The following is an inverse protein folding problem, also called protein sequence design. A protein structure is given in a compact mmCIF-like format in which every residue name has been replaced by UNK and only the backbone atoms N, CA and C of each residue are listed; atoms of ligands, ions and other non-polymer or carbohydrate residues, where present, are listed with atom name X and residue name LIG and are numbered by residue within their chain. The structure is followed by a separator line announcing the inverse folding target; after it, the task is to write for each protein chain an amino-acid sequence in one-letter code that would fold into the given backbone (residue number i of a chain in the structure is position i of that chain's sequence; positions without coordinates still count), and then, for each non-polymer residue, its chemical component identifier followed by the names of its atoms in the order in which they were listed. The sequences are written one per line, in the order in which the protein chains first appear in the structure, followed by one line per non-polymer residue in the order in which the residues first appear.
data_IF_091589381116
#
_entry.id   IF_091589381116
#
_cell.length_a   1.000
_cell.length_b   1.000
_cell.length_c   1.000
_cell.angle_alpha   90.00
_cell.angle_beta   90.00
_cell.angle_gamma   90.00
#
_symmetry.space_group_name_H-M   'P 1'
#
loop_
_entity.id
_entity.type
_entity.pdbx_description
1 polymer ?
#
# COMPACT_ATOMS: atom_id res chain seq x y z
N UNK A 1 1.47 6.45 -1.18
CA UNK A 1 1.77 5.11 -1.68
C UNK A 1 0.19 4.43 -2.12
N UNK A 2 -0.64 4.23 -0.96
CA UNK A 2 -1.92 3.56 -1.62
C UNK A 2 -2.54 3.72 -3.40
N UNK A 3 -2.74 5.39 -3.16
CA UNK A 3 -3.15 5.99 -4.46
C UNK A 3 -2.19 6.45 -5.71
N UNK A 4 -1.00 6.35 -5.10
CA UNK A 4 0.23 6.80 -6.43
C UNK A 4 0.93 5.20 -6.54
N UNK A 5 1.12 4.09 -6.13
CA UNK A 5 1.69 2.68 -6.32
C UNK A 5 0.74 1.85 -6.26
N UNK A 6 0.22 1.52 -5.38
CA UNK A 6 -0.67 0.47 -4.99
C UNK A 6 -2.09 0.21 -5.90
N UNK A 7 -2.91 1.06 -5.65
CA UNK A 7 -4.31 0.90 -6.69
C UNK A 7 -3.57 1.03 -8.33
N UNK A 8 -3.47 1.80 -8.66
CA UNK A 8 -2.75 1.80 -9.79
C UNK A 8 -1.91 0.51 -10.82
N UNK A 9 -1.31 0.07 -9.96
CA UNK A 9 -0.79 -1.32 -9.86
C UNK A 9 -1.91 -2.82 -10.15
N UNK A 10 -3.18 -2.27 -9.84
CA UNK A 10 -4.70 -3.37 -10.08
C UNK A 10 -5.36 -2.84 -10.43
N UNK A 11 -5.85 -1.40 -10.66
CA UNK A 11 -6.52 -0.97 -10.99
C UNK A 11 -6.61 -0.49 -12.16
N UNK A 12 -6.90 -0.66 -13.77
CA UNK A 12 -6.69 0.18 -15.11
C UNK A 12 -7.07 1.57 -14.92
N UNK A 13 -6.67 2.32 -15.45
CA UNK A 13 -6.96 3.75 -15.39
C UNK A 13 -7.38 4.29 -14.36
N UNK A 14 -6.98 3.84 -13.19
CA UNK A 14 -7.13 4.43 -11.97
C UNK A 14 -7.09 5.64 -11.51
N UNK A 15 -8.09 6.17 -11.11
CA UNK A 15 -8.37 8.10 -10.25
C UNK A 15 -8.45 8.12 -9.54
N UNK A 16 -8.16 9.13 -8.35
CA UNK A 16 -8.40 9.30 -7.30
C UNK A 16 -9.58 9.29 -7.17
N UNK A 17 -10.57 10.31 -7.79
CA UNK A 17 -11.91 10.40 -7.80
C UNK A 17 -12.77 8.96 -7.64
N UNK A 18 -12.04 7.98 -7.88
CA UNK A 18 -12.92 6.88 -7.81
C UNK A 18 -13.22 6.35 -6.74
N UNK A 19 -11.94 6.67 -5.49
CA UNK A 19 -12.58 6.51 -4.40
C UNK A 19 -13.56 7.12 -3.57
N UNK A 20 -13.19 8.75 -4.15
CA UNK A 20 -14.20 9.76 -3.05
C UNK A 20 -15.69 9.62 -3.50
N UNK A 21 -15.89 8.57 -5.06
CA UNK A 21 -17.03 8.20 -5.18
C UNK A 21 -17.20 6.94 -4.43
N UNK A 22 -16.83 5.87 -4.72
CA UNK A 22 -17.06 4.87 -3.56
C UNK A 22 -17.55 5.56 -2.12
N UNK A 23 -16.94 5.94 -1.55
CA UNK A 23 -17.09 6.62 -0.27
C UNK A 23 -17.68 7.65 -0.19
N UNK A 24 -18.52 8.60 -1.45
CA UNK A 24 -19.79 8.87 -1.43
C UNK A 24 -21.04 8.51 -1.24
N UNK A 25 -20.56 7.04 -1.88
CA UNK A 25 -21.82 6.47 -2.59
C UNK A 25 -22.19 5.66 -1.42
N UNK A 26 -20.84 5.10 -0.10
CA UNK A 26 -21.12 4.70 0.90
C UNK A 26 -20.59 3.23 0.72
N UNK A 27 -20.59 2.86 -0.20
CA UNK A 27 -19.51 1.29 -0.62
C UNK A 27 -18.17 1.05 -0.12
N UNK A 28 -17.60 2.15 -0.18
CA UNK A 28 -16.22 1.60 0.69
C UNK A 28 -15.93 3.26 1.63
N UNK A 29 -15.95 2.87 3.35
CA UNK A 29 -15.52 3.16 4.27
C UNK A 29 -13.58 3.36 4.37
N UNK A 30 -13.44 4.31 5.00
CA UNK A 30 -12.12 4.43 5.66
C UNK A 30 -12.10 4.75 6.72
N UNK A 31 -10.62 3.95 7.29
CA UNK A 31 -10.37 4.53 8.86
C UNK A 31 -9.38 5.04 9.27
N UNK A 32 -8.94 5.97 10.32
CA UNK A 32 -7.21 6.44 10.79
C UNK A 32 -7.13 4.53 11.58
N UNK A 33 -5.68 4.71 11.58
CA UNK A 33 -5.23 2.96 12.03
C UNK A 33 -4.47 3.78 13.18
N UNK A 34 -3.59 4.09 12.65
CA UNK A 34 -2.10 5.08 14.12
C UNK A 34 -1.90 6.28 12.79
N UNK A 35 -0.82 7.01 13.91
CA UNK A 35 -0.48 8.04 12.89
C UNK A 35 1.30 7.20 12.56
N UNK A 36 1.82 8.42 11.80
CA UNK A 36 3.32 7.48 11.65
C UNK A 36 4.03 8.83 12.01
N UNK A 37 3.63 10.07 11.45
CA UNK A 37 4.20 11.47 12.13
C UNK A 37 3.22 12.46 12.42
N UNK A 38 3.51 13.52 11.87
CA UNK A 38 2.25 15.09 12.37
C UNK A 38 1.48 15.20 11.32
N UNK A 39 0.90 14.70 10.08
CA UNK A 39 0.34 15.08 8.81
C UNK A 39 0.40 13.40 7.97
N UNK A 40 0.77 12.72 8.75
CA UNK A 40 0.99 10.87 7.95
C UNK A 40 0.08 10.14 8.78
N UNK A 41 -0.27 8.90 8.23
CA UNK A 41 -0.79 7.36 9.01
C UNK A 41 -0.91 6.60 8.53
N UNK A 42 -1.17 5.14 9.10
CA UNK A 42 -1.58 4.27 8.45
C UNK A 42 -3.54 4.92 8.60
N UNK A 43 -3.66 4.71 7.41
CA UNK A 43 -5.35 4.20 7.03
C UNK A 43 -5.46 2.89 6.35
N UNK A 44 -6.57 2.22 7.08
CA UNK A 44 -7.60 0.99 6.78
C UNK A 44 -8.77 1.35 5.28
N UNK A 45 -8.97 0.99 4.30
CA UNK A 45 -10.09 0.46 3.38
C UNK A 45 -10.99 -0.28 3.62
N UNK A 46 -12.39 -0.38 3.87
CA UNK A 46 -13.37 -1.59 4.12
C UNK A 46 -14.50 -1.34 3.06
N UNK A 47 -14.78 -2.21 2.73
CA UNK A 47 -16.30 -2.67 1.84
C UNK A 47 -16.94 -2.05 3.25
N UNK A 48 -17.92 -1.48 2.79
CA UNK A 48 -19.26 -1.12 4.19
C UNK A 48 -19.83 -1.81 4.89
N UNK A 49 -20.00 -3.29 4.11
CA UNK A 49 -20.56 -4.21 4.59
C UNK A 49 -19.45 -5.05 5.71
N UNK A 50 -18.22 -5.16 5.08
CA UNK A 50 -17.49 -5.74 5.84
C UNK A 50 -16.98 -4.78 7.12
N UNK A 51 -17.00 -3.56 7.19
CA UNK A 51 -16.55 -3.06 7.90
C UNK A 51 -16.60 -3.24 9.52
N UNK A 52 -17.79 -3.61 10.10
CA UNK A 52 -18.44 -3.91 10.97
C UNK A 52 -17.33 -5.15 12.01
N UNK A 53 -17.11 -6.26 10.74
CA UNK A 53 -16.82 -7.17 11.82
C UNK A 53 -14.62 -7.46 11.20
N UNK A 54 -14.60 -6.13 10.29
CA UNK A 54 -12.83 -6.43 10.00
C UNK A 54 -12.39 -5.23 10.89
N UNK A 55 -13.09 -4.05 10.75
CA UNK A 55 -12.50 -3.07 11.44
C UNK A 55 -11.76 -2.93 13.25
N UNK A 56 -11.04 -2.80 14.06
CA UNK A 56 -10.19 -2.26 15.49
C UNK A 56 -11.38 -1.90 15.80
N UNK A 57 -11.91 -2.25 17.09
CA UNK A 57 -12.52 -1.22 18.00
C UNK A 57 -11.65 -0.10 18.19
N UNK A 58 -12.78 1.28 18.27
CA UNK A 58 -12.10 2.76 18.61
C UNK A 58 -11.60 2.35 20.06
N UNK A 59 -10.47 3.01 20.08
CA UNK A 59 -9.49 3.71 21.13
C UNK A 59 -9.71 4.89 21.41
N UNK A 60 -10.71 5.12 22.10
CA UNK A 60 -11.69 6.79 22.43
C UNK A 60 -10.33 7.87 23.15
N UNK A 61 -10.31 8.80 21.93
CA UNK A 61 -9.37 9.85 22.27
C UNK A 61 -10.04 10.61 23.41
N UNK A 62 -8.79 10.77 24.40
CA UNK A 62 -8.80 11.99 26.34
C UNK A 62 -8.86 13.29 25.31
N UNK A 63 -8.97 13.91 26.67
CA UNK A 63 -9.09 15.61 26.38
C UNK A 63 -10.96 16.03 25.79
N UNK A 64 -11.13 17.40 26.44
CA UNK A 64 -12.43 18.19 26.73
C UNK A 64 -12.70 18.25 25.10
N UNK A 65 -11.54 19.15 24.43
CA UNK A 65 -12.03 19.15 23.27
C UNK A 65 -12.11 17.90 22.03
N UNK A 66 -11.75 17.02 22.08
CA UNK A 66 -11.79 15.68 21.78
C UNK A 66 -13.80 15.41 22.24
N UNK A 67 -13.58 15.80 23.56
CA UNK A 67 -15.07 15.10 23.57
C UNK A 67 -16.64 16.25 23.32
N UNK A 68 -16.16 17.65 23.24
CA UNK A 68 -17.27 18.49 22.31
C UNK A 68 -17.25 18.28 21.10
N UNK A 69 -16.09 18.22 20.37
CA UNK A 69 -16.39 17.08 18.95
C UNK A 69 -17.38 15.90 19.17
N UNK A 70 -17.38 14.99 20.04
CA UNK A 70 -17.64 13.79 19.70
C UNK A 70 -19.53 14.37 19.78
N UNK A 71 -19.79 15.19 21.15
CA UNK A 71 -20.57 15.06 21.77
C UNK A 71 -21.45 16.40 20.48
N UNK A 72 -21.13 17.40 19.59
CA UNK A 72 -21.62 17.35 18.57
C UNK A 72 -21.95 17.32 17.08
N UNK A 73 -21.17 15.95 17.03
CA UNK A 73 -21.28 14.67 16.36
C UNK A 73 -22.25 13.55 16.42
N UNK A 74 -22.68 13.40 17.62
CA UNK A 74 -23.64 12.45 17.77
C UNK A 74 -24.86 13.34 17.90
N UNK A 75 -25.27 14.57 18.26
CA UNK A 75 -26.51 15.12 18.17
C UNK A 75 -26.83 15.81 16.89
N UNK A 76 -25.92 15.74 15.90
CA UNK A 76 -26.30 16.13 14.54
C UNK A 76 -25.76 15.45 13.33
N UNK A 77 -25.28 14.19 13.91
CA UNK A 77 -24.86 13.47 12.65
C UNK A 77 -23.53 14.18 11.53
N UNK A 78 -23.43 13.44 11.24
CA UNK A 78 -22.85 14.25 9.79
C UNK A 78 -22.67 15.51 9.40
N UNK A 79 -21.47 16.00 9.47
CA UNK A 79 -21.49 17.55 9.75
C UNK A 79 -19.80 18.39 8.82
N UNK A 80 -20.29 19.00 7.81
CA UNK A 80 -19.26 19.57 7.64
C UNK A 80 -18.46 20.52 8.80
N UNK A 81 -17.06 20.40 8.23
CA UNK A 81 -16.17 20.78 9.08
C UNK A 81 -16.72 22.59 9.71
N UNK A 82 -17.40 23.70 8.76
CA UNK A 82 -17.63 24.76 9.09
C UNK A 82 -19.07 25.06 10.45
N UNK A 83 -19.65 23.92 10.29
CA UNK A 83 -20.56 23.74 10.70
C UNK A 83 -20.12 23.22 12.45
N UNK A 84 -19.04 22.88 12.20
CA UNK A 84 -18.19 22.28 13.48
C UNK A 84 -17.75 23.41 14.42
N UNK A 85 -16.86 24.19 13.90
CA UNK A 85 -16.79 25.14 14.25
C UNK A 85 -17.87 26.45 14.83
N UNK A 86 -18.79 26.71 14.35
CA UNK A 86 -20.19 27.17 15.31
C UNK A 86 -20.37 26.89 16.21
N UNK A 87 -20.14 25.35 16.63
CA UNK A 87 -20.70 24.29 17.79
C UNK A 87 -19.85 24.35 18.43
N UNK A 88 -18.57 23.67 18.01
CA UNK A 88 -17.15 23.64 18.59
C UNK A 88 -16.60 24.64 18.79
N UNK A 89 -16.79 25.64 19.91
CA UNK A 89 -16.07 26.96 20.17
C UNK A 89 -14.79 27.11 20.70
N UNK A 90 -13.84 26.57 19.42
CA UNK A 90 -12.50 26.55 19.77
C UNK A 90 -11.95 27.02 18.74
N UNK A 91 -10.28 27.45 18.19
CA UNK A 91 -9.89 27.72 17.36
C UNK A 91 -9.99 26.76 16.04
N UNK A 92 -9.44 27.48 14.87
CA UNK A 92 -10.16 26.37 13.49
C UNK A 92 -8.97 25.38 13.27
N UNK A 93 -7.68 25.96 14.27
CA UNK A 93 -6.46 24.88 14.22
C UNK A 93 -6.47 24.37 14.83
N UNK A 94 -7.14 24.33 16.01
CA UNK A 94 -7.26 23.07 17.52
C UNK A 94 -8.32 22.38 17.31
N UNK A 95 -9.58 22.78 16.42
CA UNK A 95 -10.31 21.97 15.97
C UNK A 95 -10.02 20.72 14.96
N UNK A 96 -9.30 21.47 14.07
CA UNK A 96 -8.48 20.28 13.16
C UNK A 96 -7.75 19.65 13.34
N UNK A 97 -7.07 19.33 14.74
CA UNK A 97 -6.05 18.81 15.25
C UNK A 97 -6.92 17.50 16.08
N UNK A 98 -7.69 17.98 16.91
CA UNK A 98 -8.61 17.24 17.42
C UNK A 98 -9.60 16.32 16.52
N UNK A 99 -9.73 17.03 15.59
CA UNK A 99 -10.78 15.81 14.60
C UNK A 99 -10.11 14.90 13.95
N UNK A 100 -8.68 14.91 13.62
CA UNK A 100 -7.78 14.62 12.83
C UNK A 100 -7.32 13.22 14.49
N UNK A 101 -6.99 13.72 15.78
CA UNK A 101 -7.05 12.97 16.70
C UNK A 101 -7.94 11.73 17.10
N UNK A 102 -8.92 12.43 16.65
CA UNK A 102 -10.75 11.41 16.44
C UNK A 102 -10.63 10.37 15.31
N UNK A 103 -9.61 10.90 13.95
CA UNK A 103 -9.36 9.87 12.93
C UNK A 103 -8.46 8.72 13.59
N UNK A 104 -7.52 9.24 14.41
CA UNK A 104 -6.58 8.01 14.75
C UNK A 104 -6.73 7.09 15.81
N UNK A 105 -7.82 8.29 16.57
CA UNK A 105 -8.13 7.19 17.65
C UNK A 105 -9.07 6.40 17.17
N UNK A 106 -9.81 6.14 15.68
CA UNK A 106 -10.72 5.57 15.23
C UNK A 106 -12.42 5.11 15.66
N UNK A 107 -12.06 6.83 16.23
CA UNK A 107 -13.88 7.22 16.59
C UNK A 107 -14.39 8.12 15.25
N UNK A 108 -13.38 8.51 14.37
CA UNK A 108 -14.39 9.74 13.36
C UNK A 108 -13.48 9.13 12.35
N UNK A 109 -14.54 9.49 11.29
CA UNK A 109 -14.12 9.17 9.86
C UNK A 109 -15.15 10.37 8.73
N UNK A 110 -14.58 10.17 7.26
CA UNK A 110 -15.13 11.01 6.09
C UNK A 110 -15.47 10.82 4.96
N UNK A 111 -16.55 11.13 4.43
CA UNK A 111 -16.94 10.52 3.01
C UNK A 111 -15.90 10.71 2.22
N UNK A 112 -15.12 11.28 1.94
CA UNK A 112 -14.17 11.72 0.92
C UNK A 112 -12.72 11.44 1.20
N UNK A 113 -11.69 10.75 0.35
CA UNK A 113 -10.33 11.08 0.72
C UNK A 113 -9.96 12.61 0.38
N UNK A 114 -10.23 13.41 -0.19
CA UNK A 114 -9.92 14.58 -0.20
C UNK A 114 -9.21 15.37 0.88
N UNK A 115 -9.45 14.93 2.04
CA UNK A 115 -9.32 15.31 3.35
C UNK A 115 -7.81 15.34 3.76
N UNK A 116 -7.01 13.76 3.38
CA UNK A 116 -6.40 12.98 3.27
C UNK A 116 -5.26 13.40 2.30
N UNK A 117 -5.71 13.64 1.15
CA UNK A 117 -4.81 14.07 0.15
C UNK A 117 -4.24 16.00 0.72
N UNK A 118 -5.36 16.54 1.01
CA UNK A 118 -5.41 18.21 1.11
C UNK A 118 -4.05 17.69 2.43
N UNK A 119 -4.50 17.48 3.61
CA UNK A 119 -3.46 17.36 4.45
C UNK A 119 -2.17 16.80 4.63
N UNK A 120 -1.76 15.82 3.56
CA UNK A 120 -0.78 15.54 2.99
C UNK A 120 0.09 16.52 2.39
N UNK A 121 -0.76 17.08 1.48
CA UNK A 121 -0.03 17.75 0.82
C UNK A 121 0.08 19.28 1.22
N UNK A 122 -0.24 19.48 2.68
CA UNK A 122 -0.36 20.82 3.23
C UNK A 122 1.48 20.54 4.08
N UNK A 123 1.64 19.46 4.53
CA UNK A 123 2.50 19.27 4.77
C UNK A 123 4.47 19.20 4.79
N UNK A 124 4.08 19.51 3.43
CA UNK A 124 5.36 19.97 2.40
C UNK A 124 5.25 21.57 1.82
N UNK A 125 6.08 21.87 2.81
CA UNK A 125 6.34 23.78 2.47
C UNK A 125 6.76 24.23 1.18
N UNK A 126 6.35 23.63 0.25
CA UNK A 126 7.12 24.23 -0.94
C UNK A 126 5.80 25.47 -1.66
N UNK A 127 6.36 26.66 -2.16
CA UNK A 127 5.17 27.33 -3.06
C UNK A 127 4.98 25.99 -4.19
N UNK A 128 3.64 26.03 -3.95
CA UNK A 128 3.05 25.35 -5.86
C UNK A 128 1.78 26.25 -5.84
N UNK A 129 1.61 26.39 -7.45
CA UNK A 129 0.72 27.01 -7.88
C UNK A 129 -0.63 26.51 -7.73
N UNK A 130 -1.63 28.03 -7.24
CA UNK A 130 -2.93 26.95 -7.09
C UNK A 130 -3.50 26.34 -8.47
N UNK A 131 -3.57 25.09 -8.40
CA UNK A 131 -4.28 24.08 -9.50
C UNK A 131 -5.84 24.54 -8.94
N UNK A 132 -6.50 25.79 -9.30
CA UNK A 132 -8.08 25.84 -9.62
C UNK A 132 -8.47 24.85 -10.73
N UNK A 133 -8.68 23.84 -9.83
CA UNK A 133 -9.88 22.96 -10.49
C UNK A 133 -11.08 23.80 -10.18
N UNK A 134 -11.38 24.08 -11.70
CA UNK A 134 -12.56 24.69 -12.18
C UNK A 134 -13.84 24.56 -11.56
N UNK A 135 -14.94 24.49 -10.72
CA UNK A 135 -15.89 24.62 -10.84
C UNK A 135 -16.14 25.93 -10.33
N UNK A 136 -16.55 26.74 -11.48
CA UNK A 136 -17.48 27.91 -11.52
C UNK A 136 -18.12 28.06 -10.87
N UNK A 137 -18.38 28.64 -9.77
CA UNK A 137 -20.13 28.53 -9.03
C UNK A 137 -19.28 28.99 -7.60
N UNK A 138 -19.78 30.21 -7.40
CA UNK A 138 -20.01 30.78 -5.80
C UNK A 138 -20.26 30.37 -4.72
N UNK A 139 -19.36 29.41 -3.81
CA UNK A 139 -20.04 28.38 -2.87
C UNK A 139 -18.66 28.24 -1.94
N UNK A 140 -19.41 29.50 -0.37
CA UNK A 140 -18.50 29.11 0.49
C UNK A 140 -18.05 27.72 0.83
N UNK A 141 -16.87 27.50 0.87
CA UNK A 141 -15.83 26.44 1.62
C UNK A 141 -14.30 26.24 1.43
N UNK A 142 -13.67 26.89 2.13
CA UNK A 142 -12.59 26.38 2.43
C UNK A 142 -12.19 26.56 3.59
N UNK A 143 -12.20 25.70 4.74
CA UNK A 143 -11.52 25.31 5.78
C UNK A 143 -10.17 25.26 5.41
N UNK A 144 -9.21 24.80 6.65
CA UNK A 144 -7.75 24.60 6.06
C UNK A 144 -7.36 23.30 5.63
N UNK A 145 -6.37 23.02 5.00
CA UNK A 145 -6.48 21.84 4.09
C UNK A 145 -6.37 20.84 5.10
N UNK A 146 -7.51 20.05 4.98
CA UNK A 146 -7.30 18.59 5.70
C UNK A 146 -8.59 18.79 6.48
N UNK A 147 -9.50 19.70 6.22
CA UNK A 147 -10.75 19.70 6.42
C UNK A 147 -12.19 19.42 5.77
N UNK A 148 -12.01 19.15 4.30
CA UNK A 148 -13.15 19.43 3.32
C UNK A 148 -13.77 17.70 3.61
N UNK A 149 -15.29 17.56 3.04
CA UNK A 149 -15.69 16.83 3.44
C UNK A 149 -16.92 16.54 4.63
N UNK A 150 -17.61 15.67 5.12
CA UNK A 150 -18.19 15.31 6.16
C UNK A 150 -17.63 14.45 6.88
N UNK A 151 -17.73 15.36 8.32
CA UNK A 151 -17.29 14.23 9.49
C UNK A 151 -18.08 13.44 10.54
N UNK A 152 -18.05 12.45 10.24
CA UNK A 152 -19.27 11.62 11.01
C UNK A 152 -18.28 10.52 12.70
N UNK A 153 -19.24 10.52 13.46
CA UNK A 153 -18.96 9.07 14.12
C UNK A 153 -18.57 8.14 13.51
N UNK A 154 -17.96 7.12 13.68
CA UNK A 154 -18.17 5.62 13.23
C UNK A 154 -19.11 4.97 14.63
N UNK A 155 -20.26 4.54 14.13
CA UNK A 155 -20.78 3.64 15.14
C UNK A 155 -20.41 2.38 15.22
N UNK A 156 -19.83 1.50 15.55
CA UNK A 156 -19.36 -0.28 15.87
C UNK A 156 -20.86 -0.77 16.22
N UNK A 157 -21.23 -1.33 15.31
CA UNK A 157 -22.11 -2.34 15.14
C UNK A 157 -21.64 -3.79 16.03
N UNK A 158 -22.51 -3.68 16.90
CA UNK A 158 -22.50 -4.64 17.86
C UNK A 158 -21.64 -6.00 17.03
N UNK A 159 -21.00 -6.73 17.11
CA UNK A 159 -20.62 -8.47 16.50
C UNK A 159 -20.19 -9.03 17.43
N UNK A 160 -20.92 -10.20 17.34
CA UNK A 160 -19.68 -11.22 18.05
C UNK A 160 -18.36 -11.50 17.67
N UNK A 161 -17.48 -11.85 19.09
CA UNK A 161 -16.13 -11.87 18.80
C UNK A 161 -15.58 -12.89 17.96
N UNK A 162 -16.68 -14.15 17.84
CA UNK A 162 -16.23 -15.38 17.16
C UNK A 162 -16.43 -15.34 15.42
N UNK A 163 -17.58 -14.00 15.58
CA UNK A 163 -18.11 -13.66 13.70
C UNK A 163 -16.42 -12.97 13.30
N UNK A 164 -16.14 -11.76 14.12
CA UNK A 164 -15.14 -11.40 14.07
C UNK A 164 -13.84 -12.15 13.44
N UNK A 165 -13.44 -13.31 14.10
CA UNK A 165 -12.77 -13.85 14.09
C UNK A 165 -12.99 -14.68 12.97
N UNK A 166 -13.89 -15.16 12.66
CA UNK A 166 -13.90 -16.14 11.28
C UNK A 166 -14.34 -14.82 10.60
N UNK A 167 -14.65 -13.54 10.23
CA UNK A 167 -14.01 -12.89 9.00
C UNK A 167 -12.88 -12.20 9.08
N UNK A 168 -12.14 -12.19 9.90
CA UNK A 168 -10.42 -12.22 10.31
C UNK A 168 -9.37 -13.18 8.82
N UNK A 169 -10.32 -14.80 9.58
CA UNK A 169 -9.40 -15.79 9.13
C UNK A 169 -10.30 -15.87 7.30
N UNK A 170 -11.14 -15.43 7.31
CA UNK A 170 -11.52 -15.66 5.63
C UNK A 170 -10.89 -14.40 4.92
N UNK A 171 -10.94 -13.09 5.12
CA UNK A 171 -10.32 -12.05 4.95
C UNK A 171 -8.69 -12.94 4.74
N UNK A 172 -7.53 -13.24 5.55
CA UNK A 172 -6.47 -13.55 5.31
C UNK A 172 -6.40 -14.20 4.61
N UNK A 173 -7.02 -15.93 4.66
CA UNK A 173 -7.30 -16.62 3.84
C UNK A 173 -7.57 -15.93 2.32
N UNK A 174 -8.46 -15.10 1.72
CA UNK A 174 -8.54 -14.87 0.60
C UNK A 174 -7.47 -14.02 -0.13
N UNK A 175 -6.52 -12.99 0.72
CA UNK A 175 -5.73 -12.30 0.66
C UNK A 175 -4.37 -12.98 -0.01
N UNK A 176 -3.95 -14.00 0.94
CA UNK A 176 -2.64 -14.43 0.94
C UNK A 176 -2.69 -15.81 0.25
N UNK A 177 -4.02 -16.78 0.03
CA UNK A 177 -4.00 -18.19 -0.79
C UNK A 177 -3.33 -18.82 0.40
N UNK A 178 -2.51 -19.20 0.56
CA UNK A 178 -1.66 -20.01 1.60
C UNK A 178 -1.29 -18.83 2.71
N UNK A 179 -2.08 -19.13 3.92
CA UNK A 179 -2.16 -18.56 5.49
C UNK A 179 -0.84 -19.39 5.93
N UNK A 180 0.03 -18.54 6.28
CA UNK A 180 1.41 -18.88 7.29
C UNK A 180 1.07 -18.02 8.85
N UNK A 181 2.45 -18.71 9.36
CA UNK A 181 2.35 -17.61 10.59
C UNK A 181 3.14 -16.43 10.17
N UNK A 182 3.68 -16.31 9.56
CA UNK A 182 5.03 -15.03 9.27
C UNK A 182 4.06 -14.23 8.08
N UNK A 183 2.76 -14.35 7.59
CA UNK A 183 2.35 -13.78 6.90
C UNK A 183 1.08 -13.10 7.84
N UNK A 184 0.43 -13.68 8.46
CA UNK A 184 -0.56 -13.02 9.34
C UNK A 184 0.34 -12.27 10.54
N UNK A 185 1.52 -12.33 11.17
CA UNK A 185 2.44 -11.04 11.98
C UNK A 185 2.76 -10.07 11.23
N UNK A 186 3.25 -10.34 9.51
CA UNK A 186 3.23 -9.21 8.57
C UNK A 186 2.00 -8.16 8.45
N UNK A 187 0.93 -8.79 9.23
CA UNK A 187 -0.36 -8.05 8.84
C UNK A 187 -0.59 -7.18 10.49
N UNK A 188 0.27 -7.12 11.08
CA UNK A 188 0.39 -6.73 12.42
C UNK A 188 -1.32 -6.79 13.20
N UNK A 189 -2.10 -7.90 13.10
CA UNK A 189 -3.60 -8.22 13.38
C UNK A 189 -3.61 -8.75 14.77
N UNK A 190 -4.38 -7.62 15.68
CA UNK A 190 -4.74 -8.30 16.90
C UNK A 190 -4.56 -9.78 17.42
N UNK A 191 -3.86 -10.33 18.29
CA UNK A 191 -4.12 -11.49 18.57
C UNK A 191 -3.23 -12.09 17.79
N UNK A 192 -2.73 -11.90 16.77
CA UNK A 192 -1.49 -12.40 15.73
C UNK A 192 -2.27 -13.65 15.19
N UNK A 193 -2.16 -14.65 14.97
CA UNK A 193 -2.41 -15.77 14.28
C UNK A 193 -2.55 -17.04 15.16
N UNK A 194 -2.28 -16.85 16.55
CA UNK A 194 -3.27 -17.42 17.53
C UNK A 194 -5.25 -17.43 17.81
N UNK A 195 -4.78 -15.82 17.22
CA UNK A 195 -6.45 -15.44 17.61
C UNK A 195 -7.16 -16.03 16.30
N UNK A 196 -6.84 -16.59 15.51
CA UNK A 196 -7.53 -17.21 13.83
C UNK A 196 -7.41 -18.83 14.04
N UNK A 197 -6.48 -18.94 14.66
CA UNK A 197 -6.13 -20.67 14.79
C UNK A 197 -7.27 -21.35 15.16
N UNK A 198 -7.86 -20.90 16.17
CA UNK A 198 -9.47 -21.93 16.37
C UNK A 198 -10.21 -22.16 15.28
N UNK A 199 -10.25 -21.01 14.77
CA UNK A 199 -11.40 -21.10 13.12
C UNK A 199 -10.72 -21.86 12.53
N UNK A 200 -9.49 -21.79 11.75
CA UNK A 200 -8.95 -22.16 10.96
C UNK A 200 -8.76 -23.65 10.85
N UNK A 201 -8.60 -24.15 12.36
CA UNK A 201 -8.93 -25.10 12.44
C UNK A 201 -10.35 -25.97 12.45
N UNK A 202 -11.62 -25.29 12.88
CA UNK A 202 -12.83 -26.07 12.36
C UNK A 202 -13.18 -25.47 11.33
N UNK A 203 -12.55 -25.05 10.42
CA UNK A 203 -12.32 -24.84 9.05
C UNK A 203 -11.61 -25.97 7.80
N UNK A 204 -10.36 -26.67 8.87
CA UNK A 204 -9.77 -27.57 8.33
C UNK A 204 -10.85 -28.68 8.58
N UNK A 205 -11.39 -28.96 10.04
CA UNK A 205 -12.35 -30.62 10.35
C UNK A 205 -13.71 -30.49 9.27
N UNK A 206 -14.22 -29.29 9.05
CA UNK A 206 -14.90 -29.13 8.15
C UNK A 206 -14.67 -29.18 6.29
N UNK A 207 -13.31 -28.97 6.15
CA UNK A 207 -13.06 -29.40 4.71
C UNK A 207 -13.08 -28.53 4.18
N UNK A 208 -13.24 -26.80 4.85
CA UNK A 208 -13.59 -25.68 4.12
C UNK A 208 -12.02 -25.21 3.46
N UNK A 209 -10.87 -25.16 4.12
CA UNK A 209 -9.49 -25.74 4.06
C UNK A 209 -8.67 -26.62 4.45
N UNK A 210 -7.48 -26.70 3.93
CA UNK A 210 -6.46 -27.51 3.80
C UNK A 210 -5.32 -27.28 4.67
N UNK A 211 -4.43 -27.88 5.78
CA UNK A 211 -3.66 -27.44 6.55
C UNK A 211 -2.89 -28.38 5.91
N UNK A 212 -1.47 -28.15 5.36
CA UNK A 212 0.19 -28.86 5.12
C UNK A 212 0.89 -27.89 4.60
N UNK A 213 1.87 -28.30 4.13
CA UNK A 213 3.32 -27.74 4.24
C UNK A 213 3.32 -26.94 2.75
N UNK A 214 2.98 -26.23 2.56
CA UNK A 214 2.36 -25.92 1.24
C UNK A 214 4.02 -24.54 0.80
N UNK A 215 4.54 -23.96 1.45
CA UNK A 215 5.50 -23.10 1.63
C UNK A 215 7.22 -23.60 2.39
N UNK A 216 8.17 -23.47 1.66
CA UNK A 216 9.46 -24.35 2.23
C UNK A 216 10.36 -23.39 2.79
N UNK A 217 10.63 -23.44 4.01
CA UNK A 217 11.29 -22.47 5.07
C UNK A 217 10.67 -22.15 5.83
N UNK A 218 9.36 -21.68 6.03
CA UNK A 218 8.36 -21.43 7.03
C UNK A 218 7.85 -22.42 7.94
N UNK A 219 6.95 -21.95 8.88
CA UNK A 219 6.37 -22.74 10.09
C UNK A 219 5.48 -23.54 9.17
N UNK A 220 5.65 -25.21 10.17
CA UNK A 220 4.75 -26.42 9.59
C UNK A 220 3.34 -25.71 9.80
N UNK A 221 2.69 -25.29 10.34
CA UNK A 221 1.24 -24.90 10.37
C UNK A 221 1.26 -24.31 9.02
N UNK A 222 1.02 -24.32 8.10
CA UNK A 222 0.05 -23.08 7.11
C UNK A 222 -1.40 -24.23 6.68
N UNK A 223 -2.19 -22.84 6.45
CA UNK A 223 -3.35 -23.15 5.85
C UNK A 223 -3.90 -22.49 4.53
N UNK A 224 -4.42 -23.70 3.42
CA UNK A 224 -4.58 -22.81 2.12
C UNK A 224 -5.95 -23.34 1.66
N UNK A 225 -6.72 -22.59 0.76
CA UNK A 225 -8.27 -22.84 0.20
C UNK A 225 -7.84 -24.10 -0.64
N UNK A 226 -8.80 -24.46 -0.81
CA UNK A 226 -9.06 -25.85 -1.63
C UNK A 226 -8.76 -25.21 -3.15
N UNK A 227 -8.01 -25.82 -3.68
CA UNK A 227 -7.23 -25.70 -5.13
C UNK A 227 -6.40 -24.49 -5.02
N UNK A 228 -5.48 -24.44 -3.99
CA UNK A 228 -4.62 -23.41 -3.57
C UNK A 228 -3.25 -24.49 -4.02
N UNK A 229 -3.12 -26.03 -4.21
CA UNK A 229 -2.08 -26.94 -4.21
C UNK A 229 -2.12 -26.80 -6.17
N UNK A 230 -3.34 -26.91 -6.18
CA UNK A 230 -3.67 -27.46 -8.21
C UNK A 230 -3.17 -25.69 -8.63
N UNK A 231 -3.56 -24.39 -8.08
CA UNK A 231 -2.63 -23.43 -8.40
C UNK A 231 -0.98 -22.99 -8.45
N UNK A 232 -0.41 -23.68 -7.33
CA UNK A 232 0.65 -24.09 -7.00
C UNK A 232 1.85 -24.47 -7.83
N UNK A 233 0.67 -25.93 -8.57
CA UNK A 233 1.06 -26.58 -9.59
C UNK A 233 1.06 -25.88 -10.92
N UNK A 234 0.32 -25.20 -11.32
CA UNK A 234 0.11 -24.43 -12.44
C UNK A 234 0.87 -23.02 -12.21
N UNK A 235 1.65 -22.74 -11.48
CA UNK A 235 2.62 -21.80 -11.36
C UNK A 235 3.73 -22.16 -11.45
N UNK A 236 4.22 -23.47 -11.26
CA UNK A 236 5.23 -24.66 -10.84
C UNK A 236 5.45 -25.04 -12.95
N UNK A 237 4.62 -25.19 -13.27
CA UNK A 237 4.35 -25.14 -14.82
C UNK A 237 4.05 -24.17 -15.79
N UNK A 238 4.31 -23.00 -15.45
CA UNK A 238 4.52 -21.89 -16.26
C UNK A 238 5.57 -21.91 -16.99
N UNK A 239 5.27 -21.81 -18.45
CA UNK A 239 6.37 -21.96 -19.60
C UNK A 239 8.16 -20.76 -19.30
N UNK A 240 8.74 -21.83 -18.89
CA UNK A 240 9.89 -21.12 -18.93
C UNK A 240 10.22 -20.29 -19.81
N UNK A 241 9.71 -19.95 -20.81
CA UNK A 241 9.73 -19.40 -22.08
C UNK A 241 8.76 -18.46 -21.93
N UNK A 242 7.88 -18.39 -21.23
CA UNK A 242 6.91 -16.66 -20.70
C UNK A 242 6.99 -16.29 -19.27
N UNK A 243 8.46 -15.46 -18.72
CA UNK A 243 8.69 -15.72 -17.19
C UNK A 243 7.59 -14.30 -16.96
N UNK A 244 7.32 -14.02 -15.64
CA UNK A 244 6.23 -13.11 -15.14
C UNK A 244 7.22 -12.31 -14.37
N UNK A 245 7.47 -10.84 -15.05
CA UNK A 245 8.18 -9.71 -14.24
C UNK A 245 7.22 -8.69 -13.82
N UNK A 246 7.33 -7.80 -12.43
CA UNK A 246 6.47 -7.21 -11.94
C UNK A 246 7.61 -6.20 -11.31
N UNK A 247 7.41 -5.06 -10.99
CA UNK A 247 7.77 -3.44 -10.57
C UNK A 247 6.92 -3.05 -9.26
N UNK A 248 7.16 -3.30 -8.14
CA UNK A 248 5.87 -3.17 -7.21
C UNK A 248 6.15 -2.23 -6.37
N UNK A 249 5.83 -1.53 -5.25
CA UNK A 249 6.28 -0.67 -4.50
C UNK A 249 6.20 -2.03 -3.47
N UNK A 250 8.39 -1.56 -2.21
CA UNK A 250 8.46 -2.23 -1.30
C UNK A 250 7.32 -2.87 -0.32
N UNK A 251 6.28 -1.64 -0.48
CA UNK A 251 5.10 -2.12 0.73
C UNK A 251 4.14 -2.13 0.25
N UNK A 252 4.10 -2.69 -0.63
CA UNK A 252 2.96 -3.46 -1.62
C UNK A 252 2.79 -4.68 -0.82
N UNK A 253 0.91 -4.66 -0.45
CA UNK A 253 1.03 -6.24 0.03
C UNK A 253 0.98 -7.57 -0.66
N UNK A 254 1.49 -7.21 -2.39
CA UNK A 254 1.99 -8.73 -3.02
C UNK A 254 3.32 -9.13 -3.02
N UNK A 255 4.19 -8.28 -2.41
CA UNK A 255 5.54 -8.38 -2.22
C UNK A 255 5.54 -8.98 -0.80
N UNK A 256 6.18 -10.59 -1.06
CA UNK A 256 6.17 -11.20 0.68
C UNK A 256 7.43 -10.92 1.01
N UNK A 257 8.34 -10.14 0.38
CA UNK A 257 9.52 -10.14 0.94
C UNK A 257 10.15 -8.67 2.37
N UNK A 258 10.20 -9.14 3.22
CA UNK A 258 10.45 -8.45 4.45
C UNK A 258 8.88 -8.25 5.41
N UNK A 259 8.30 -9.15 5.26
CA UNK A 259 7.19 -9.86 5.64
C UNK A 259 6.67 -11.15 6.24
N UNK A 260 6.18 -11.61 5.05
CA UNK A 260 5.94 -13.31 4.75
C UNK A 260 7.77 -14.00 4.73
N UNK A 261 8.30 -13.70 3.94
CA UNK A 261 9.42 -13.94 3.42
C UNK A 261 10.83 -13.17 4.20
N UNK A 262 11.80 -13.80 3.99
CA UNK A 262 12.83 -12.68 4.94
C UNK A 262 13.57 -12.20 3.50
N UNK A 263 14.14 -11.00 3.51
CA UNK A 263 15.10 -10.55 2.07
C UNK A 263 15.99 -11.54 2.00
N UNK A 264 16.55 -11.46 0.73
CA UNK A 264 17.99 -12.46 0.82
C UNK A 264 19.07 -12.00 1.61
N UNK A 265 19.88 -12.84 1.05
CA UNK A 265 20.97 -12.71 2.24
C UNK A 265 21.98 -12.08 1.28
N UNK A 266 21.97 -10.48 1.19
CA UNK A 266 22.99 -9.79 0.10
C UNK A 266 24.02 -9.23 0.67
N UNK A 267 25.10 -9.34 0.87
CA UNK A 267 26.49 -8.52 1.31
C UNK A 267 25.89 -7.12 1.58
N UNK A 268 26.20 -6.28 2.56
CA UNK A 268 25.98 -4.78 2.72
C UNK A 268 24.93 -4.23 2.44
N UNK A 269 23.56 -4.79 1.57
CA UNK A 269 22.55 -4.73 1.53
C UNK A 269 21.58 -4.13 2.61
N UNK A 270 21.02 -3.25 2.39
CA UNK A 270 19.99 -2.55 2.82
C UNK A 270 18.26 -2.72 2.58
N UNK A 271 17.86 -3.65 2.89
CA UNK A 271 16.35 -3.98 2.42
C UNK A 271 15.06 -3.45 3.43
N UNK A 272 14.41 -2.75 2.92
CA UNK A 272 12.94 -2.10 3.59
C UNK A 272 12.35 -2.29 2.67
N UNK A 273 10.88 -2.63 3.45
CA UNK A 273 9.53 -1.82 3.35
C UNK A 273 9.16 -0.72 3.51
N UNK A 274 9.66 0.66 2.38
CA UNK A 274 9.24 2.07 3.56
C UNK A 274 9.01 2.43 2.06
N UNK A 275 8.08 3.56 1.90
CA UNK A 275 7.65 4.07 1.31
C UNK A 275 8.22 4.81 -0.16
N UNK A 276 8.16 4.39 -0.90
CA UNK A 276 9.26 5.00 -2.11
C UNK A 276 10.36 4.17 -2.97
N UNK A 277 10.71 2.98 -2.08
CA UNK A 277 11.21 1.94 -1.83
C UNK A 277 10.75 0.58 -2.75
N UNK A 278 10.82 0.25 -3.92
CA UNK A 278 10.84 -0.62 -5.09
C UNK A 278 11.04 -2.27 -4.94
N UNK A 279 10.21 -3.15 -5.33
CA UNK A 279 11.01 -4.15 -6.00
C UNK A 279 11.13 -4.74 -7.36
N UNK A 280 11.50 -5.50 -7.80
CA UNK A 280 11.32 -6.09 -9.30
C UNK A 280 11.89 -8.11 -8.44
N UNK A 281 10.44 -8.07 -9.08
CA UNK A 281 10.50 -9.71 -8.85
C UNK A 281 9.87 -10.45 -9.98
N UNK A 282 11.07 -11.31 -10.29
CA UNK A 282 10.65 -11.88 -11.62
C UNK A 282 10.37 -13.79 -10.67
N UNK A 283 8.93 -13.96 -11.01
CA UNK A 283 8.09 -15.13 -10.77
C UNK A 283 8.42 -15.45 -9.62
N UNK A 284 7.98 -14.27 -9.04
CA UNK A 284 8.14 -14.28 -7.41
C UNK A 284 9.43 -14.07 -7.45
N UNK A 285 10.45 -14.35 -8.05
CA UNK A 285 11.55 -14.47 -7.13
C UNK A 285 12.53 -12.78 -7.12
N UNK A 286 12.80 -12.20 -5.70
CA UNK A 286 13.51 -10.98 -5.70
C UNK A 286 14.36 -10.92 -6.35
N UNK A 287 14.85 -9.89 -8.05
CA UNK A 287 15.61 -9.71 -8.58
C UNK A 287 16.56 -8.40 -8.86
N UNK A 288 15.78 -7.33 -8.18
CA UNK A 288 16.05 -6.32 -7.57
C UNK A 288 15.46 -5.52 -6.54
N UNK A 289 16.06 -4.91 -5.86
CA UNK A 289 15.67 -3.87 -5.06
C UNK A 289 16.12 -2.49 -4.80
N UNK A 290 14.97 -1.51 -5.10
CA UNK A 290 15.39 -0.36 -5.50
C UNK A 290 15.07 0.55 -4.24
N UNK A 291 16.44 1.37 -3.70
CA UNK A 291 16.13 2.52 -2.28
C UNK A 291 14.74 3.45 -2.70
N UNK A 292 14.73 4.37 -1.52
CA UNK A 292 13.87 5.34 -1.50
C UNK A 292 14.44 6.79 -2.54
N UNK A 293 13.64 6.97 -3.47
CA UNK A 293 13.94 7.96 -4.08
C UNK A 293 15.09 7.41 -5.62
N UNK A 294 14.84 6.04 -6.07
CA UNK A 294 15.47 5.44 -7.08
C UNK A 294 16.54 5.68 -7.34
N UNK A 295 18.19 5.84 -6.41
CA UNK A 295 19.11 6.01 -6.72
C UNK A 295 20.52 5.13 -6.19
N UNK A 296 19.44 4.00 -5.74
CA UNK A 296 20.86 2.83 -5.42
C UNK A 296 19.55 1.41 -5.70
N UNK A 297 20.21 0.60 -6.57
CA UNK A 297 20.10 -0.63 -6.71
C UNK A 297 20.71 -1.84 -6.13
N UNK A 298 19.62 -2.67 -5.51
CA UNK A 298 20.71 -3.56 -5.12
C UNK A 298 20.24 -5.20 -5.93
N UNK A 299 20.95 -5.83 -6.69
CA UNK A 299 20.32 -6.95 -7.39
C UNK A 299 20.81 -8.23 -6.65
N UNK A 300 19.78 -9.13 -7.27
CA UNK A 300 19.57 -10.40 -6.50
C UNK A 300 19.45 -11.64 -7.65
N UNK A 301 20.67 -11.52 -8.65
CA UNK A 301 20.35 -12.14 -9.51
C UNK A 301 20.68 -13.51 -9.93
N UNK A 302 20.60 -14.45 -10.18
CA UNK A 302 20.48 -15.82 -10.68
C UNK A 302 22.21 -16.36 -10.84
N UNK A 303 22.99 -17.36 -10.37
CA UNK A 303 24.76 -17.04 -10.80
C UNK A 303 24.69 -17.39 -12.32
N UNK A 304 23.93 -18.46 -12.75
CA UNK A 304 24.40 -19.20 -14.19
C UNK A 304 23.79 -18.29 -15.49
N UNK A 305 24.62 -18.50 -16.51
CA UNK A 305 24.23 -18.30 -17.95
C UNK A 305 23.20 -19.80 -18.11
N UNK A 306 22.10 -19.18 -18.73
CA UNK A 306 21.73 -18.35 -19.79
C UNK A 306 20.46 -17.47 -18.44
N UNK A 307 20.44 -17.87 -17.19
CA UNK A 307 19.41 -17.22 -16.37
C UNK A 307 19.78 -15.85 -16.19
N UNK A 308 21.03 -15.95 -15.42
CA UNK A 308 21.68 -14.31 -15.31
C UNK A 308 21.17 -13.50 -16.52
N UNK A 309 21.59 -13.78 -17.66
CA UNK A 309 21.28 -12.57 -18.71
C UNK A 309 19.65 -12.71 -19.01
N UNK A 310 18.72 -13.50 -18.64
CA UNK A 310 17.23 -13.66 -18.99
C UNK A 310 16.77 -12.70 -17.69
N UNK A 311 17.45 -12.87 -16.43
CA UNK A 311 17.10 -11.77 -15.00
C UNK A 311 17.51 -10.35 -15.10
N UNK A 312 18.69 -10.42 -15.78
CA UNK A 312 19.56 -8.80 -16.09
C UNK A 312 18.41 -8.21 -17.26
N UNK A 313 17.90 -8.48 -18.31
CA UNK A 313 17.04 -8.21 -19.46
C UNK A 313 15.51 -8.18 -18.46
N UNK A 314 14.83 -8.65 -17.95
CA UNK A 314 13.85 -8.79 -17.13
C UNK A 314 13.86 -7.87 -16.48
N UNK A 315 14.60 -7.37 -15.13
CA UNK A 315 15.18 -6.41 -14.65
C UNK A 315 15.22 -4.51 -15.11
N UNK A 316 16.18 -4.48 -16.20
CA UNK A 316 16.17 -3.50 -16.92
C UNK A 316 15.01 -3.26 -17.95
N UNK A 317 14.10 -4.21 -18.11
CA UNK A 317 12.96 -4.02 -18.77
C UNK A 317 11.98 -3.56 -17.84
N UNK A 318 11.82 -3.44 -16.53
CA UNK A 318 10.89 -3.23 -15.22
C UNK A 318 11.59 -2.00 -14.90
N UNK A 319 13.32 -1.87 -15.12
CA UNK A 319 13.21 -0.26 -14.27
C UNK A 319 12.63 0.54 -15.57
N UNK A 320 12.68 0.09 -17.05
CA UNK A 320 12.42 0.95 -18.03
C UNK A 320 10.77 1.58 -17.82
N UNK A 321 10.18 1.29 -16.76
CA UNK A 321 8.63 1.51 -16.15
C UNK A 321 8.76 2.68 -15.15
N UNK A 322 9.89 3.07 -14.73
CA UNK A 322 9.93 3.70 -13.60
C UNK A 322 9.79 5.64 -14.06
N UNK A 323 10.11 6.27 -14.62
CA UNK A 323 9.56 7.19 -15.13
C UNK A 323 7.64 7.43 -15.34
N UNK A 324 7.01 6.55 -15.64
CA UNK A 324 5.30 6.35 -15.98
C UNK A 324 5.14 5.91 -14.63
N UNK A 325 5.49 4.61 -13.65
CA UNK A 325 5.31 4.64 -12.74
C UNK A 325 5.19 5.47 -11.52
N UNK A 326 6.61 6.23 -11.60
CA UNK A 326 6.87 7.37 -10.55
C UNK A 326 6.21 8.52 -10.87
N UNK A 327 5.52 8.78 -12.14
CA UNK A 327 5.52 10.47 -12.85
C UNK A 327 6.68 11.15 -12.54
N UNK A 328 7.44 10.74 -12.77
CA UNK A 328 8.62 11.53 -12.77
C UNK A 328 9.29 11.94 -13.92
N UNK A 329 9.50 12.92 -14.56
CA UNK A 329 10.09 13.52 -15.67
C UNK A 329 11.73 12.57 -16.10
N UNK A 330 12.65 12.07 -15.24
CA UNK A 330 13.64 11.43 -15.17
C UNK A 330 13.98 10.68 -14.08
N UNK A 331 14.74 9.71 -13.81
CA UNK A 331 15.18 8.72 -12.67
C UNK A 331 16.84 8.92 -12.87
N UNK A 332 16.95 8.88 -11.97
CA UNK A 332 18.87 9.15 -11.79
C UNK A 332 18.96 7.67 -11.02
N UNK A 333 19.70 6.56 -11.47
CA UNK A 333 20.60 5.56 -10.69
C UNK A 333 22.00 5.77 -10.55
N UNK A 334 22.47 5.88 -9.28
CA UNK A 334 23.76 6.68 -8.96
C UNK A 334 24.56 5.10 -8.63
N UNK A 335 23.72 4.31 -7.72
CA UNK A 335 24.56 3.13 -7.40
C UNK A 335 24.04 1.85 -7.94
N UNK A 336 24.60 0.74 -8.38
CA UNK A 336 24.12 -0.36 -8.21
C UNK A 336 25.27 -1.51 -7.43
N UNK A 337 24.64 -2.52 -6.79
CA UNK A 337 25.61 -3.33 -6.04
C UNK A 337 26.67 -2.56 -5.06
N UNK A 338 26.63 -1.25 -4.59
CA UNK A 338 27.60 -0.73 -3.93
C UNK A 338 28.63 -0.34 -4.79
N UNK A 339 28.97 -0.29 -6.15
CA UNK A 339 29.82 0.29 -7.32
C UNK A 339 28.42 1.19 -8.10
N UNK A 340 29.11 2.46 -8.65
CA UNK A 340 28.98 3.28 -9.63
C UNK A 340 27.89 3.21 -10.65
N UNK A 341 26.87 3.08 -10.97
CA UNK A 341 25.80 2.39 -11.70
C UNK A 341 26.16 2.26 -12.96
N UNK A 342 27.17 2.93 -14.05
CA UNK A 342 28.22 3.17 -15.30
C UNK A 342 29.01 1.93 -15.22
N UNK A 343 29.60 1.54 -13.70
CA UNK A 343 30.64 0.08 -13.90
C UNK A 343 30.07 -0.76 -13.59
N UNK A 344 29.08 -0.64 -13.34
CA UNK A 344 28.11 -2.59 -13.09
C UNK A 344 28.23 -3.50 -14.42
N UNK A 345 28.55 -4.36 -14.27
CA UNK A 345 29.59 -5.61 -15.10
C UNK A 345 28.03 -5.80 -16.63
N UNK A 346 26.85 -5.62 -15.83
CA UNK A 346 25.31 -6.08 -16.98
C UNK A 346 25.10 -4.58 -17.22
N UNK A 347 25.52 -3.79 -17.01
CA UNK A 347 25.34 -2.07 -17.98
C UNK A 347 24.45 -2.30 -18.79
N UNK A 348 24.91 -3.06 -19.90
CA UNK A 348 24.48 -3.13 -21.44
C UNK A 348 23.12 -3.09 -21.40
N UNK A 349 22.60 -4.18 -20.50
CA UNK A 349 21.21 -4.12 -20.70
C UNK A 349 20.14 -3.38 -20.27
N UNK A 350 20.85 -2.11 -19.11
CA UNK A 350 20.22 -0.95 -18.73
C UNK A 350 20.46 0.11 -20.05
N UNK A 351 21.19 0.59 -20.74
CA UNK A 351 21.62 1.18 -21.85
C UNK A 351 20.48 0.34 -22.88
N UNK A 352 20.66 -1.02 -23.24
CA UNK A 352 19.53 -1.45 -23.99
C UNK A 352 17.75 -0.53 -24.03
N UNK A 353 17.53 -0.51 -22.67
CA UNK A 353 16.48 -0.43 -21.93
C UNK A 353 16.22 1.08 -22.01
N UNK A 354 17.13 2.05 -22.19
CA UNK A 354 16.81 3.31 -22.15
C UNK A 354 17.66 4.45 -21.62
N UNK A 355 18.55 3.90 -20.60
CA UNK A 355 19.16 4.16 -19.59
C UNK A 355 20.27 4.70 -20.35
N UNK A 356 21.43 6.02 -19.74
CA UNK A 356 22.25 6.86 -20.29
C UNK A 356 23.54 6.92 -19.13
N UNK A 357 24.93 6.75 -19.57
CA UNK A 357 25.47 6.29 -18.79
C UNK A 357 25.51 8.42 -18.62
N UNK A 358 26.27 8.92 -17.66
CA UNK A 358 26.17 10.21 -16.86
C UNK A 358 27.78 10.25 -15.54
N UNK A 359 27.70 11.68 -15.20
CA UNK A 359 28.87 11.64 -14.31
C UNK A 359 28.80 11.07 -13.25
N UNK A 360 27.07 11.45 -12.69
CA UNK A 360 26.70 10.58 -11.46
C UNK A 360 25.94 9.83 -11.47
N UNK A 361 25.92 8.88 -12.52
CA UNK A 361 25.08 8.14 -12.05
C UNK A 361 24.51 7.26 -14.00
N UNK A 362 23.36 6.28 -14.13
CA UNK A 362 22.78 5.97 -15.39
C UNK A 362 21.26 6.84 -14.86
N UNK A 363 20.95 7.97 -16.41
CA UNK A 363 19.71 8.56 -16.00
C UNK A 363 18.59 7.83 -17.15
N UNK A 364 17.61 7.88 -16.67
CA UNK A 364 16.10 7.24 -17.78
C UNK A 364 15.20 8.71 -17.37
N UNK A 365 14.79 8.83 -18.92
CA UNK A 365 14.08 9.95 -19.32
C UNK A 365 12.56 9.48 -19.93
N UNK A 366 11.33 10.05 -19.39
CA UNK A 366 10.22 9.73 -19.44
C UNK A 366 9.67 9.89 -21.42
N UNK A 367 10.28 10.74 -21.40
CA UNK A 367 10.08 10.98 -23.08
C UNK A 367 10.73 11.00 -24.38
N UNK A 368 12.17 10.05 -24.00
CA UNK A 368 12.58 9.37 -25.24
C UNK A 368 12.26 8.25 -25.74
N UNK A 369 12.18 8.49 -26.93
CA UNK A 369 11.96 7.51 -28.08
C UNK A 369 12.92 6.00 -27.69
N UNK A 370 11.57 5.03 -27.10
CA UNK A 370 12.70 3.79 -26.77
C UNK A 370 12.73 3.25 -28.27
N UNK A 371 14.02 3.52 -28.48
CA UNK A 371 14.22 2.36 -29.91
C UNK A 371 14.18 0.82 -29.71
N UNK A 372 13.03 0.50 -30.14
CA UNK A 372 12.63 -1.06 -30.29
C UNK A 372 11.03 -1.63 -29.99
N UNK A 373 10.40 -0.35 -28.59
CA UNK A 373 9.09 -0.96 -28.38
C UNK A 373 8.14 -1.02 -29.20
N UNK A 374 7.49 -2.26 -29.89
CA UNK A 374 6.29 -2.82 -30.86
C UNK A 374 5.33 -2.41 -29.66
N UNK A 375 4.77 -1.31 -29.46
CA UNK A 375 2.93 -1.55 -28.95
C UNK A 375 2.60 -2.78 -29.21
N UNK A 376 2.32 -3.39 -28.48
CA UNK A 376 1.00 -4.27 -28.09
C UNK A 376 -0.17 -3.90 -27.18
#
# INVERSE_FOLDING_TARGET
MLEGEVLPARVANYRATDLDVLCGAGDVVWRGVRPLGQADGYVALYLADDAAWLAPDPTPAAGELAARVREALQARGASFFAELVTQVRASVDELLEALWDLVWAGEVTNDTLTCLRSRLAGGDRGPRPQLRFGVDGRGRRSGPPGSEGRWSLVTPRPVDETERRAARARQLLARHGVLTREAVAAEDHEGGFAAVYPVLKAMEEAGRVRRGYFVAGLGATQFALPGAEDRLRDVRDIDEDAPFTVLLAATDPANPYGAALPWPDVPEARFERAAGARVVLRDGRLIGFLSRGARSLVTHLPDAEPERGRATAALAEALALLPEVTGQRYVLLEQIDNQPAPAWPQVAALTAAGFRPTHDGLILRRDEPRLGARRR
#
